data_IF_281746821501
#
_entry.id   IF_281746821501
#
_cell.length_a   1.000
_cell.length_b   1.000
_cell.length_c   1.000
_cell.angle_alpha   90.00
_cell.angle_beta   90.00
_cell.angle_gamma   90.00
#
_symmetry.space_group_name_H-M   'P 1'
#
loop_
_entity.id
_entity.type
_entity.pdbx_description
1 polymer ?
#
# COMPACT_ATOMS: atom_id res chain seq x y z
N UNK A 1 17.23 -5.93 15.31
CA UNK A 1 16.25 -4.95 15.09
C UNK A 1 15.24 -4.96 16.11
N UNK A 2 15.34 -4.78 16.71
CA UNK A 2 13.96 -4.29 17.73
C UNK A 2 13.33 -3.44 17.59
N UNK A 3 12.01 -3.01 17.71
CA UNK A 3 10.66 -2.43 17.62
C UNK A 3 10.78 -1.08 17.10
N UNK A 4 11.55 -0.32 17.78
CA UNK A 4 12.05 1.11 17.24
C UNK A 4 13.16 1.67 16.10
N UNK A 5 13.69 0.78 15.92
CA UNK A 5 14.84 0.43 14.91
C UNK A 5 13.62 0.09 13.30
N UNK A 6 12.88 -0.63 13.59
CA UNK A 6 11.76 -1.38 12.40
C UNK A 6 11.03 -0.27 12.22
N UNK A 7 10.58 0.65 13.15
CA UNK A 7 9.57 2.03 12.90
C UNK A 7 10.66 2.78 12.13
N UNK A 8 11.95 3.41 12.75
CA UNK A 8 12.20 4.23 11.81
C UNK A 8 13.00 3.80 10.51
N UNK A 9 13.03 2.12 10.14
CA UNK A 9 13.21 1.60 8.87
C UNK A 9 11.97 1.85 7.93
N UNK A 10 10.60 2.02 8.57
CA UNK A 10 9.57 1.95 7.87
C UNK A 10 9.17 3.49 7.40
N UNK A 11 9.64 4.13 8.56
CA UNK A 11 9.07 5.84 8.06
C UNK A 11 10.10 6.28 7.32
N UNK A 12 11.64 5.98 7.11
CA UNK A 12 12.71 6.85 6.38
C UNK A 12 12.50 5.42 4.91
N UNK A 13 11.27 4.54 5.05
CA UNK A 13 11.29 4.07 3.76
C UNK A 13 10.28 5.00 2.93
N UNK A 14 9.69 5.25 3.77
CA UNK A 14 7.85 6.03 2.99
C UNK A 14 8.64 7.61 2.83
N UNK A 15 9.59 7.58 3.79
CA UNK A 15 9.99 9.66 3.15
C UNK A 15 10.67 8.94 1.62
N UNK A 16 11.70 8.48 1.49
CA UNK A 16 12.16 8.24 0.65
C UNK A 16 11.34 8.04 -0.71
N UNK A 17 10.67 6.85 -0.76
CA UNK A 17 9.41 7.12 -1.95
C UNK A 17 8.84 8.75 -2.30
N UNK A 18 8.37 9.10 -1.41
CA UNK A 18 7.47 10.60 -1.15
C UNK A 18 8.51 11.46 -2.00
N UNK A 19 10.13 11.35 -1.07
CA UNK A 19 10.67 12.80 -2.22
C UNK A 19 11.20 12.06 -3.57
N UNK A 20 11.03 10.73 -3.95
CA UNK A 20 11.03 10.17 -5.05
C UNK A 20 10.20 10.43 -6.29
N UNK A 21 8.87 10.75 -5.83
CA UNK A 21 7.62 11.44 -6.38
C UNK A 21 7.38 12.64 -6.63
N UNK A 22 7.60 13.43 -5.10
CA UNK A 22 7.93 15.18 -5.05
C UNK A 22 7.61 15.86 -6.35
N UNK A 23 8.43 15.70 -7.28
CA UNK A 23 8.73 16.66 -7.75
C UNK A 23 7.63 16.11 -9.37
N UNK A 24 7.01 15.21 -9.50
CA UNK A 24 6.23 14.53 -10.87
C UNK A 24 4.68 14.72 -10.73
N UNK A 25 4.73 15.42 -11.68
CA UNK A 25 3.35 15.89 -12.06
C UNK A 25 2.31 15.14 -12.05
N UNK A 26 1.03 15.31 -11.73
CA UNK A 26 -0.12 14.51 -11.18
C UNK A 26 -0.29 13.59 -12.24
N UNK A 27 -0.57 13.87 -13.67
CA UNK A 27 -0.50 13.56 -14.88
C UNK A 27 0.75 12.14 -14.51
N UNK A 28 1.91 11.87 -14.57
CA UNK A 28 2.81 11.60 -14.35
C UNK A 28 2.52 9.99 -13.42
N UNK A 29 2.09 10.96 -12.40
CA UNK A 29 1.41 10.09 -11.49
C UNK A 29 0.43 8.82 -11.90
N UNK A 30 -0.25 9.48 -12.35
CA UNK A 30 -1.68 8.30 -12.87
C UNK A 30 -1.51 7.80 -14.38
N UNK A 31 -0.26 8.02 -15.12
CA UNK A 31 0.12 7.38 -16.17
C UNK A 31 0.42 5.79 -15.97
N UNK A 32 -0.63 5.22 -17.01
CA UNK A 32 -0.17 3.80 -17.11
C UNK A 32 1.61 3.35 -17.15
N UNK A 33 2.31 2.38 -16.48
CA UNK A 33 3.92 2.14 -17.45
C UNK A 33 4.50 2.22 -16.27
N UNK A 34 4.26 2.01 -14.48
CA UNK A 34 5.15 2.43 -13.79
C UNK A 34 6.28 1.26 -13.52
N UNK A 35 4.86 0.12 -13.41
CA UNK A 35 5.54 -1.38 -13.03
C UNK A 35 4.26 -2.08 -14.02
N UNK A 36 4.72 -2.79 -14.75
CA UNK A 36 3.61 -3.43 -16.69
C UNK A 36 2.39 -2.32 -16.45
N UNK A 37 1.44 -2.50 -16.07
CA UNK A 37 0.13 -1.81 -16.58
C UNK A 37 -0.10 -0.47 -15.31
N UNK A 38 0.29 -0.46 -14.23
CA UNK A 38 0.34 0.00 -13.23
C UNK A 38 0.39 1.39 -13.40
N UNK A 39 -0.12 2.76 -12.84
CA UNK A 39 0.40 3.90 -12.53
C UNK A 39 1.23 3.58 -10.85
N UNK A 40 1.92 5.05 -10.76
CA UNK A 40 2.36 5.32 -9.78
C UNK A 40 1.12 5.12 -8.63
N UNK A 41 0.40 6.10 -8.50
CA UNK A 41 -0.84 5.83 -7.84
C UNK A 41 -1.51 4.41 -7.79
N UNK A 42 -1.45 3.66 -8.82
CA UNK A 42 -1.90 2.10 -8.19
C UNK A 42 -1.34 1.59 -7.52
N UNK A 43 -0.03 1.80 -7.21
CA UNK A 43 0.63 0.85 -6.71
C UNK A 43 0.89 1.59 -5.02
N UNK A 44 0.94 3.03 -4.60
CA UNK A 44 0.73 3.78 -3.75
C UNK A 44 -0.64 3.05 -2.90
N UNK A 45 -1.73 2.94 -3.58
CA UNK A 45 -3.36 2.50 -3.29
C UNK A 45 -3.19 1.27 -2.84
N UNK A 46 -2.07 0.27 -3.76
CA UNK A 46 -1.69 -0.73 -3.13
C UNK A 46 -1.03 -1.00 -1.88
N UNK A 47 -0.05 -0.34 -1.52
CA UNK A 47 0.53 -0.54 -0.06
C UNK A 47 -0.01 0.06 0.97
N UNK A 48 -1.10 1.07 0.69
CA UNK A 48 -1.75 1.58 1.82
C UNK A 48 -2.84 0.35 1.95
N UNK A 49 -3.38 -0.19 1.29
CA UNK A 49 -4.14 -1.15 1.71
C UNK A 49 -3.65 -2.35 2.30
N UNK A 50 -2.27 -2.87 1.68
CA UNK A 50 -1.51 -3.77 2.68
C UNK A 50 -1.45 -3.30 4.06
N UNK A 51 -0.93 -2.64 4.49
CA UNK A 51 -0.65 -1.51 5.50
C UNK A 51 -2.27 -1.83 6.59
N UNK A 52 -3.40 -1.25 6.03
CA UNK A 52 -4.41 -1.46 6.52
C UNK A 52 -4.99 -2.72 6.83
N UNK A 53 -4.51 -3.81 6.01
CA UNK A 53 -4.77 -5.33 6.38
C UNK A 53 -4.15 -5.48 7.42
N UNK A 54 -2.40 -5.46 7.21
CA UNK A 54 -1.24 -5.84 8.58
C UNK A 54 -1.99 -5.09 10.05
N UNK A 55 -2.42 -3.50 9.95
CA UNK A 55 -3.05 -3.20 11.03
C UNK A 55 -4.36 -3.90 11.41
N UNK A 56 -4.91 -4.72 10.82
CA UNK A 56 -6.47 -5.05 11.03
C UNK A 56 -6.11 -6.76 11.78
N UNK A 57 -5.00 -6.87 10.86
CA UNK A 57 -4.74 -8.39 11.29
C UNK A 57 -3.92 -8.62 12.28
N UNK A 58 -2.94 -7.51 13.11
CA UNK A 58 -2.55 -7.42 13.89
C UNK A 58 -3.40 -6.94 15.48
N UNK A 59 -4.60 -6.48 15.28
CA UNK A 59 -5.59 -6.01 15.62
C UNK A 59 -6.61 -7.28 16.26
N UNK A 60 -6.61 -8.32 15.43
CA UNK A 60 -7.28 -9.15 14.87
C UNK A 60 -6.85 -10.38 16.22
N UNK A 61 -5.38 -10.55 15.99
CA UNK A 61 -4.48 -11.35 17.00
C UNK A 61 -4.37 -10.99 18.69
N UNK A 62 -4.50 -9.40 18.73
CA UNK A 62 -4.48 -8.97 19.74
C UNK A 62 -5.91 -9.54 21.00
N UNK A 63 -7.01 -9.56 20.09
CA UNK A 63 -7.95 -9.50 20.54
C UNK A 63 -8.38 -11.40 20.31
N UNK A 64 -7.47 -12.27 20.23
CA UNK A 64 -7.52 -13.67 20.33
C UNK A 64 -8.46 -14.27 19.03
N UNK A 65 -8.23 -13.05 18.05
CA UNK A 65 -9.11 -13.88 16.58
C UNK A 65 -7.61 -14.40 15.81
N UNK A 66 -8.71 -15.09 14.95
CA UNK A 66 -7.61 -15.46 13.49
C UNK A 66 -7.96 -14.12 12.56
N UNK A 67 -6.73 -13.60 11.82
CA UNK A 67 -6.81 -12.35 10.97
C UNK A 67 -7.55 -12.91 9.66
N UNK A 68 -8.74 -13.43 9.57
CA UNK A 68 -9.34 -13.89 8.11
C UNK A 68 -8.97 -13.36 6.64
N UNK A 69 -8.54 -11.95 6.97
CA UNK A 69 -8.55 -11.37 5.44
C UNK A 69 -6.98 -11.67 5.01
N UNK A 70 -6.33 -11.25 6.22
CA UNK A 70 -4.90 -10.81 6.16
C UNK A 70 -3.84 -12.31 5.66
N UNK A 71 -4.27 -13.43 6.36
CA UNK A 71 -3.67 -14.60 6.25
C UNK A 71 -4.05 -15.17 4.84
N UNK A 72 -4.88 -15.44 4.39
CA UNK A 72 -5.64 -15.70 2.50
C UNK A 72 -4.75 -14.78 1.67
N UNK A 73 -4.46 -12.82 2.11
CA UNK A 73 -4.01 -11.87 1.16
C UNK A 73 -2.03 -12.52 0.91
N UNK A 74 -1.65 -13.09 2.60
CA UNK A 74 -0.37 -13.16 2.37
C UNK A 74 0.12 -14.48 1.53
N UNK A 75 -1.44 -15.63 1.42
CA UNK A 75 -1.10 -16.99 1.22
C UNK A 75 -1.11 -16.71 -1.00
N UNK A 76 -1.94 -15.72 -1.08
CA UNK A 76 -1.89 -15.57 -2.83
C UNK A 76 -1.85 -13.19 -3.02
N UNK A 77 -0.27 -13.25 -2.93
CA UNK A 77 -0.10 -11.98 -2.81
C UNK A 77 -0.50 -11.25 -3.87
N UNK A 78 -0.14 -12.36 -5.06
CA UNK A 78 -0.54 -11.64 -6.60
C UNK A 78 -1.54 -11.70 -6.80
N UNK A 79 -2.86 -11.82 -6.31
CA UNK A 79 -4.07 -12.28 -6.43
C UNK A 79 -4.83 -11.12 -5.84
N UNK A 80 -4.78 -10.90 -4.58
CA UNK A 80 -4.37 -9.85 -3.60
C UNK A 80 -4.65 -8.96 -4.56
N UNK A 81 -3.17 -8.47 -4.63
CA UNK A 81 -2.92 -7.28 -5.26
C UNK A 81 -3.74 -6.65 -6.65
N UNK A 82 -3.84 -7.68 -7.67
CA UNK A 82 -4.95 -8.01 -8.62
C UNK A 82 -6.27 -6.98 -8.78
N UNK A 83 -6.72 -7.54 -7.79
CA UNK A 83 -7.92 -7.17 -7.26
C UNK A 83 -7.93 -5.97 -6.22
N UNK A 84 -7.28 -5.83 -5.73
CA UNK A 84 -7.11 -3.95 -4.75
C UNK A 84 -7.10 -3.31 -5.95
N UNK A 85 -5.92 -3.74 -7.33
CA UNK A 85 -6.13 -2.47 -8.35
C UNK A 85 -7.07 -2.79 -9.06
N UNK A 86 -7.95 -3.58 -9.34
CA UNK A 86 -9.34 -3.32 -9.87
C UNK A 86 -10.39 -2.73 -9.50
N UNK A 87 -10.30 -3.06 -8.10
CA UNK A 87 -11.00 -2.18 -7.41
C UNK A 87 -11.15 -0.59 -7.34
N UNK A 88 -9.94 -0.25 -7.09
CA UNK A 88 -9.22 0.78 -7.13
C UNK A 88 -9.12 2.05 -8.02
N UNK A 89 -9.29 1.19 -9.75
CA UNK A 89 -8.85 1.65 -11.01
C UNK A 89 -9.54 2.76 -11.36
N UNK A 90 -8.82 3.82 -11.84
CA UNK A 90 -9.47 5.26 -11.77
C UNK A 90 -9.04 6.15 -10.73
N UNK A 91 -9.11 5.35 -9.17
CA UNK A 91 -9.28 6.24 -7.76
C UNK A 91 -8.60 7.88 -8.32
N UNK A 92 -9.04 8.47 -7.70
CA UNK A 92 -8.86 10.13 -7.62
C UNK A 92 -7.17 9.92 -6.61
N UNK A 93 -6.70 11.10 -7.59
CA UNK A 93 -5.11 10.89 -6.87
C UNK A 93 -5.60 11.75 -5.76
N UNK A 94 -6.01 12.64 -4.88
CA UNK A 94 -5.99 13.68 -3.86
C UNK A 94 -6.53 12.56 -2.53
N UNK A 95 -7.92 11.51 -3.16
CA UNK A 95 -8.43 10.40 -2.28
C UNK A 95 -6.92 9.24 -2.03
N UNK A 96 -5.94 8.94 -3.18
CA UNK A 96 -4.98 7.93 -3.00
C UNK A 96 -4.31 9.14 -1.85
N UNK A 97 -3.62 10.19 -1.72
CA UNK A 97 -2.79 10.80 -0.98
C UNK A 97 -3.73 11.30 0.31
N UNK A 98 -4.55 11.34 0.35
CA UNK A 98 -5.63 11.25 1.63
C UNK A 98 -5.39 9.86 2.27
N UNK A 99 -5.39 8.86 1.84
CA UNK A 99 -4.79 7.69 2.73
C UNK A 99 -3.41 7.80 2.95
N UNK A 100 -2.76 7.91 2.53
CA UNK A 100 -1.16 7.76 2.13
C UNK A 100 -0.49 8.37 3.82
#
# INVERSE_FOLDING_TARGET
MDIDQLLDELDGSREKLLMAIADLPDDALMTPGAWEEWSIADILVNLTVWEAELVTGIMRLDQGKRPEAFLPALAQPEAYDQARYEENKGRDLDRVFDDW
#
